data_IF_382922386461
#
_entry.id   IF_382922386461
#
_cell.length_a   1.000
_cell.length_b   1.000
_cell.length_c   1.000
_cell.angle_alpha   90.00
_cell.angle_beta   90.00
_cell.angle_gamma   90.00
#
_symmetry.space_group_name_H-M   'P 1'
#
loop_
_entity.id
_entity.type
_entity.pdbx_description
1 polymer ?
#
# COMPACT_ATOMS: atom_id res chain seq x y z
N UNK A 1 -29.16 -59.94 -3.33
CA UNK A 1 -28.72 -59.02 -2.32
C UNK A 1 -26.91 -58.88 -2.99
N UNK A 2 -26.81 -57.46 -4.06
CA UNK A 2 -25.46 -57.64 -4.48
C UNK A 2 -24.88 -56.45 -3.76
N UNK A 3 -23.64 -56.45 -2.62
CA UNK A 3 -23.34 -55.67 -2.25
C UNK A 3 -22.07 -54.99 -3.15
N UNK A 4 -22.04 -53.40 -3.61
CA UNK A 4 -21.28 -52.50 -3.25
C UNK A 4 -19.72 -52.90 -3.41
N UNK A 5 -19.22 -54.04 -3.49
CA UNK A 5 -17.72 -54.23 -3.94
C UNK A 5 -17.09 -54.01 -4.70
N UNK A 6 -17.18 -52.57 -5.62
CA UNK A 6 -16.44 -51.59 -6.71
C UNK A 6 -16.18 -50.57 -5.82
N UNK A 7 -16.85 -50.01 -4.78
CA UNK A 7 -16.72 -48.71 -4.29
C UNK A 7 -15.78 -48.78 -3.03
N UNK A 8 -15.47 -50.01 -1.97
CA UNK A 8 -14.52 -49.91 -1.13
C UNK A 8 -13.16 -50.20 -1.66
N UNK A 9 -12.95 -51.02 -2.92
CA UNK A 9 -11.22 -50.82 -3.65
C UNK A 9 -11.22 -49.40 -4.09
N UNK A 10 -12.05 -48.28 -4.83
CA UNK A 10 -11.69 -47.05 -5.04
C UNK A 10 -11.08 -46.12 -3.99
N UNK A 11 -12.02 -46.54 -2.60
CA UNK A 11 -11.21 -46.17 -1.32
C UNK A 11 -9.42 -46.57 -0.89
N UNK A 12 -9.41 -47.65 -1.26
CA UNK A 12 -8.56 -48.30 -0.70
C UNK A 12 -7.43 -47.75 -2.02
N UNK A 13 -7.73 -47.52 -3.06
CA UNK A 13 -7.15 -47.36 -4.38
C UNK A 13 -6.15 -45.47 -4.03
N UNK A 14 -7.50 -44.67 -3.53
CA UNK A 14 -7.37 -43.61 -3.04
C UNK A 14 -6.10 -43.25 -1.54
N UNK A 15 -6.29 -43.96 -0.60
CA UNK A 15 -5.78 -44.20 0.42
C UNK A 15 -3.94 -44.98 -0.21
N UNK A 16 -3.99 -45.47 -0.94
CA UNK A 16 -2.83 -46.33 -1.68
C UNK A 16 -1.52 -45.24 -2.19
N UNK A 17 -2.88 -43.96 -3.24
CA UNK A 17 -2.34 -42.94 -3.72
C UNK A 17 -1.73 -41.98 -2.90
N UNK A 18 -2.83 -41.40 -1.98
CA UNK A 18 -2.29 -40.23 -0.86
C UNK A 18 -0.73 -40.86 -0.40
N UNK A 19 -0.78 -42.14 0.03
CA UNK A 19 0.63 -42.71 0.84
C UNK A 19 1.62 -42.75 -0.80
N UNK A 20 1.46 -42.94 -1.85
CA UNK A 20 2.38 -42.82 -2.78
C UNK A 20 3.15 -41.29 -3.26
N UNK A 21 1.89 -40.34 -3.05
CA UNK A 21 2.21 -39.12 -3.21
C UNK A 21 2.47 -38.21 -2.17
N UNK A 22 2.55 -39.03 -0.77
CA UNK A 22 3.48 -38.62 0.93
C UNK A 22 4.79 -38.82 0.50
N UNK A 23 5.00 -39.84 -0.11
CA UNK A 23 6.06 -41.33 -0.56
C UNK A 23 7.38 -39.82 -1.48
N UNK A 24 6.32 -39.90 -2.33
CA UNK A 24 6.83 -38.83 -3.29
C UNK A 24 7.34 -37.45 -3.14
N UNK A 25 6.33 -36.89 -2.83
CA UNK A 25 6.68 -35.33 -2.08
C UNK A 25 7.89 -35.62 -1.04
N UNK A 26 8.56 -36.82 0.05
CA UNK A 26 9.63 -36.80 0.45
C UNK A 26 10.67 -36.90 0.36
N UNK A 27 10.45 -37.60 -0.99
CA UNK A 27 11.39 -38.12 -1.74
C UNK A 27 11.78 -36.99 -2.70
N UNK A 28 11.65 -36.25 -3.23
CA UNK A 28 11.36 -35.31 -4.30
C UNK A 28 12.14 -33.60 -2.72
N UNK A 29 11.55 -33.59 -1.61
CA UNK A 29 12.26 -33.06 -0.67
C UNK A 29 13.77 -33.06 -0.44
N UNK A 30 13.84 -34.63 -0.25
CA UNK A 30 15.20 -35.06 0.08
C UNK A 30 16.05 -34.93 -1.22
N UNK A 31 15.30 -34.99 -2.61
CA UNK A 31 16.49 -34.70 -3.72
C UNK A 31 17.12 -33.38 -3.56
N UNK A 32 15.85 -32.44 -4.10
CA UNK A 32 16.12 -30.30 -3.63
C UNK A 32 17.07 -30.59 -2.69
N UNK A 33 17.19 -30.96 -1.02
CA UNK A 33 17.92 -30.88 -0.55
C UNK A 33 19.89 -31.53 -0.72
N UNK A 34 19.52 -32.58 -1.29
CA UNK A 34 20.79 -32.86 -2.28
C UNK A 34 21.34 -32.58 -3.20
N UNK A 35 20.41 -31.70 -3.92
CA UNK A 35 20.52 -30.74 -4.86
C UNK A 35 21.37 -29.64 -4.82
N UNK A 36 20.29 -29.07 -3.89
CA UNK A 36 21.04 -27.80 -2.60
C UNK A 36 22.33 -27.80 -2.14
N UNK A 37 22.43 -29.17 -1.51
CA UNK A 37 24.66 -29.23 -0.52
C UNK A 37 25.23 -29.57 -1.95
N UNK A 38 24.88 -30.14 -2.72
CA UNK A 38 25.87 -30.63 -4.29
C UNK A 38 26.01 -28.91 -4.80
N UNK A 39 24.82 -28.14 -5.17
CA UNK A 39 25.07 -26.66 -5.12
C UNK A 39 25.99 -26.12 -4.72
N UNK A 40 25.88 -26.40 -3.59
CA UNK A 40 26.63 -25.29 -2.32
C UNK A 40 28.36 -25.91 -2.52
N UNK A 41 28.19 -26.71 -2.51
CA UNK A 41 29.87 -27.84 -2.20
C UNK A 41 30.48 -27.63 -3.99
N UNK A 42 29.52 -27.51 -5.07
CA UNK A 42 30.09 -26.95 -6.30
C UNK A 42 30.73 -25.81 -6.28
N UNK A 43 29.36 -24.64 -5.66
CA UNK A 43 29.48 -22.90 -5.53
C UNK A 43 31.46 -23.00 -4.73
N UNK A 44 31.67 -23.64 -3.41
CA UNK A 44 32.79 -23.59 -2.95
C UNK A 44 34.14 -23.49 -3.78
N UNK A 45 34.25 -23.98 -4.89
CA UNK A 45 35.64 -23.74 -6.01
C UNK A 45 35.08 -22.86 -6.79
N UNK A 46 34.37 -22.18 -7.01
CA UNK A 46 34.09 -20.95 -8.23
C UNK A 46 34.46 -19.91 -7.77
N UNK A 47 35.27 -19.31 -8.67
CA UNK A 47 36.07 -17.81 -8.26
C UNK A 47 34.92 -16.73 -7.96
N UNK A 48 35.28 -16.15 -6.63
CA UNK A 48 34.51 -15.38 -6.08
C UNK A 48 34.09 -14.06 -7.18
N UNK A 49 33.16 -14.27 -7.98
CA UNK A 49 32.47 -13.51 -9.08
C UNK A 49 31.41 -12.23 -8.62
N UNK A 50 30.92 -12.53 -7.19
CA UNK A 50 30.42 -11.94 -6.49
C UNK A 50 29.97 -9.78 -6.83
N UNK A 51 31.37 -9.41 -6.55
CA UNK A 51 31.28 -8.18 -6.92
C UNK A 51 31.25 -7.63 -8.15
N UNK A 52 31.01 -8.55 -9.53
CA UNK A 52 31.27 -8.43 -10.70
C UNK A 52 29.63 -8.43 -11.24
N UNK A 53 29.18 -9.50 -10.64
CA UNK A 53 27.70 -10.08 -10.48
C UNK A 53 26.52 -8.89 -10.14
N UNK A 54 26.95 -8.16 -8.94
CA UNK A 54 26.52 -7.81 -8.27
C UNK A 54 26.56 -5.89 -8.52
N UNK A 55 27.23 -5.66 -9.43
CA UNK A 55 27.42 -4.75 -10.34
C UNK A 55 26.65 -4.85 -11.51
N UNK A 56 26.52 -6.16 -12.12
CA UNK A 56 26.12 -6.13 -13.44
C UNK A 56 24.28 -6.45 -13.32
N UNK A 57 24.17 -6.84 -12.00
CA UNK A 57 22.53 -7.01 -11.53
C UNK A 57 21.91 -5.26 -11.48
N UNK A 58 23.01 -4.74 -10.64
CA UNK A 58 22.75 -3.00 -10.24
C UNK A 58 22.55 -1.88 -11.46
N UNK A 59 23.68 -2.74 -12.63
CA UNK A 59 23.45 -2.04 -13.51
C UNK A 59 22.06 -2.48 -14.67
N UNK A 60 21.22 -3.77 -14.77
CA UNK A 60 20.40 -4.35 -15.00
C UNK A 60 19.27 -4.26 -14.57
N UNK A 61 19.09 -3.34 -13.52
CA UNK A 61 18.34 -2.94 -12.49
C UNK A 61 17.84 -1.56 -12.97
N UNK A 62 18.50 -1.42 -13.07
CA UNK A 62 18.87 0.46 -13.50
C UNK A 62 18.36 0.94 -15.02
N UNK A 63 18.33 -0.07 -15.43
CA UNK A 63 18.66 -0.45 -17.47
C UNK A 63 16.75 -0.42 -17.30
N UNK A 64 16.32 -1.40 -16.29
CA UNK A 64 15.24 -1.86 -16.32
C UNK A 64 14.34 -1.02 -15.55
N UNK A 65 14.49 0.08 -15.08
CA UNK A 65 13.92 0.79 -14.45
C UNK A 65 13.80 2.11 -15.43
N UNK A 66 14.72 2.65 -15.86
CA UNK A 66 14.88 3.40 -16.58
C UNK A 66 14.00 3.52 -18.37
N UNK A 67 14.15 2.21 -18.74
CA UNK A 67 13.04 1.40 -19.95
C UNK A 67 11.60 1.54 -19.39
N UNK A 68 11.38 1.10 -18.18
CA UNK A 68 9.73 1.30 -17.52
C UNK A 68 9.47 2.72 -17.55
N UNK A 69 10.48 3.80 -16.80
CA UNK A 69 10.25 5.16 -16.73
C UNK A 69 9.84 5.92 -18.46
N UNK A 70 10.78 5.15 -19.47
CA UNK A 70 10.72 5.87 -20.43
C UNK A 70 9.43 5.48 -21.58
N UNK A 71 9.41 4.03 -21.22
CA UNK A 71 8.16 3.42 -21.65
C UNK A 71 6.57 4.23 -21.12
N UNK A 72 6.49 4.57 -20.44
CA UNK A 72 5.69 5.37 -18.83
C UNK A 72 5.40 6.75 -19.47
N UNK A 73 6.16 7.48 -19.67
CA UNK A 73 6.03 8.73 -20.62
C UNK A 73 5.65 9.15 -21.57
N UNK A 74 6.77 8.15 -22.88
CA UNK A 74 5.82 7.60 -23.94
C UNK A 74 4.52 7.31 -24.16
N UNK A 75 3.52 6.78 -23.40
CA UNK A 75 2.38 6.36 -23.02
C UNK A 75 1.48 8.15 -22.75
N UNK A 76 1.89 8.29 -21.38
CA UNK A 76 1.97 9.70 -21.37
C UNK A 76 1.84 10.50 -22.31
N UNK A 77 2.91 10.82 -23.20
CA UNK A 77 2.94 11.65 -24.24
C UNK A 77 2.04 11.09 -25.66
N UNK A 78 2.21 10.27 -25.74
CA UNK A 78 1.03 9.55 -26.70
C UNK A 78 -0.70 9.87 -26.35
N UNK A 79 -0.58 9.56 -25.09
CA UNK A 79 -2.07 10.14 -24.47
C UNK A 79 -2.14 11.61 -24.39
N UNK A 80 -1.45 12.38 -24.37
CA UNK A 80 -1.26 13.82 -24.99
C UNK A 80 -1.57 14.40 -26.38
N UNK A 81 -0.78 13.66 -27.28
CA UNK A 81 -0.57 14.12 -28.66
C UNK A 81 -2.20 13.75 -29.15
N UNK A 82 -2.47 12.36 -28.49
CA UNK A 82 -3.72 11.98 -29.28
C UNK A 82 -5.24 12.95 -29.21
N UNK A 83 -4.65 14.20 -28.60
CA UNK A 83 -5.41 14.97 -28.09
C UNK A 83 -5.40 16.06 -29.51
N UNK A 84 -4.55 16.25 -29.96
CA UNK A 84 -4.23 17.18 -31.13
C UNK A 84 -3.99 16.62 -32.74
N UNK A 85 -5.24 15.73 -32.87
CA UNK A 85 -5.42 15.48 -34.09
C UNK A 85 -6.15 16.60 -35.25
N UNK A 86 -6.41 17.80 -35.84
CA UNK A 86 -7.11 18.41 -35.92
C UNK A 86 -8.22 18.06 -37.02
N UNK A 87 -9.63 18.39 -36.61
CA UNK A 87 -10.61 18.04 -37.01
C UNK A 87 -11.07 19.14 -38.07
N UNK A 88 -11.01 18.97 -39.07
CA UNK A 88 -11.32 20.07 -40.30
C UNK A 88 -12.84 21.22 -40.02
N UNK A 89 -11.99 22.33 -40.28
CA UNK A 89 -12.96 23.01 -40.27
C UNK A 89 -14.39 23.01 -39.91
N UNK A 90 -14.80 24.21 -38.99
CA UNK A 90 -15.90 25.43 -39.15
C UNK A 90 -15.73 26.37 -38.20
N UNK A 91 -15.06 27.66 -38.69
CA UNK A 91 -15.63 28.90 -38.53
C UNK A 91 -15.19 29.36 -36.85
N UNK A 92 -14.77 29.13 -36.27
CA UNK A 92 -14.38 30.18 -34.66
C UNK A 92 -14.61 30.98 -34.86
N UNK A 93 -16.22 31.73 -34.57
CA UNK A 93 -16.51 33.08 -34.18
C UNK A 93 -15.71 33.20 -32.86
N UNK A 94 -14.77 34.73 -32.73
CA UNK A 94 -14.56 34.73 -31.89
C UNK A 94 -15.61 35.59 -30.50
N UNK A 95 -16.19 34.36 -29.70
CA UNK A 95 -16.62 34.80 -28.34
C UNK A 95 -15.65 34.86 -27.36
N UNK A 96 -15.44 36.16 -26.87
CA UNK A 96 -14.52 36.09 -25.78
C UNK A 96 -15.07 35.45 -24.94
N UNK A 97 -14.31 34.26 -24.56
CA UNK A 97 -14.84 33.28 -22.97
C UNK A 97 -14.36 33.57 -22.05
N UNK A 98 -14.36 34.67 -21.77
CA UNK A 98 -15.13 35.37 -20.09
C UNK A 98 -15.48 33.51 -19.51
N UNK A 99 -14.08 33.19 -18.65
CA UNK A 99 -14.46 32.16 -17.94
C UNK A 99 -15.93 32.41 -17.27
N UNK A 100 -17.24 32.10 -17.41
CA UNK A 100 -18.67 32.18 -16.98
C UNK A 100 -18.41 31.05 -15.61
N UNK A 101 -17.82 32.17 -14.66
CA UNK A 101 -17.91 31.93 -12.97
C UNK A 101 -18.75 32.02 -12.40
N UNK A 102 -19.75 32.05 -13.04
CA UNK A 102 -21.18 32.16 -12.42
C UNK A 102 -21.73 30.78 -11.66
N UNK A 103 -21.51 29.91 -12.35
CA UNK A 103 -21.83 28.25 -12.01
C UNK A 103 -20.44 28.23 -10.67
N UNK A 104 -19.60 28.93 -10.25
CA UNK A 104 -18.57 28.66 -8.76
C UNK A 104 -19.44 29.33 -8.28
N UNK A 105 -20.64 30.77 -8.34
CA UNK A 105 -20.78 31.30 -7.23
C UNK A 105 -21.98 31.15 -6.86
N UNK A 106 -22.91 30.12 -7.28
CA UNK A 106 -24.29 29.77 -7.12
C UNK A 106 -24.32 28.35 -5.74
N UNK A 107 -23.37 28.37 -5.80
CA UNK A 107 -22.82 27.09 -4.64
C UNK A 107 -22.84 27.38 -3.52
N UNK A 108 -23.19 28.23 -2.40
CA UNK A 108 -23.31 28.81 -1.16
C UNK A 108 -22.56 27.63 -0.25
N UNK A 109 -21.00 27.44 -0.81
CA UNK A 109 -20.26 26.38 0.12
C UNK A 109 -19.83 27.48 0.83
N UNK A 110 -20.22 28.16 2.02
CA UNK A 110 -19.58 29.23 2.93
C UNK A 110 -18.34 29.35 3.05
N UNK A 111 -18.19 30.82 2.61
CA UNK A 111 -16.63 30.81 2.17
C UNK A 111 -15.62 30.48 2.84
N UNK A 112 -15.19 29.02 3.30
CA UNK A 112 -14.21 28.37 4.37
C UNK A 112 -12.51 29.29 4.36
N UNK A 113 -12.76 29.82 5.46
CA UNK A 113 -11.36 30.53 5.10
C UNK A 113 -10.35 29.52 5.97
N UNK A 114 -9.66 28.55 4.48
CA UNK A 114 -8.53 27.61 5.19
C UNK A 114 -7.43 28.78 5.00
N UNK A 115 -6.76 29.15 6.28
CA UNK A 115 -5.22 29.70 6.17
C UNK A 115 -4.52 28.85 6.92
N UNK A 116 -3.45 28.03 5.92
CA UNK A 116 -2.73 27.05 6.20
C UNK A 116 -2.40 25.72 5.39
N UNK A 117 -1.73 25.10 5.44
CA UNK A 117 -1.62 24.17 4.40
C UNK A 117 -2.40 22.87 5.24
N UNK A 118 -2.78 22.69 6.57
CA UNK A 118 -3.38 21.75 7.26
C UNK A 118 -5.13 21.83 7.26
N UNK A 119 -5.50 23.16 7.01
CA UNK A 119 -6.83 23.71 6.82
C UNK A 119 -6.95 23.51 5.37
N UNK A 120 -6.35 23.61 4.81
CA UNK A 120 -6.30 23.96 2.79
C UNK A 120 -6.50 22.54 2.85
N UNK A 121 -6.49 21.04 2.92
CA UNK A 121 -6.21 19.99 3.26
C UNK A 121 -7.50 19.22 3.71
N UNK A 122 -7.87 19.89 4.68
CA UNK A 122 -9.17 19.79 5.62
C UNK A 122 -10.51 20.43 5.08
N UNK A 123 -10.16 21.37 4.16
CA UNK A 123 -11.51 22.14 3.30
C UNK A 123 -11.17 21.09 2.07
N UNK A 124 -10.37 20.67 1.55
CA UNK A 124 -10.00 20.02 0.70
C UNK A 124 -10.90 18.22 0.77
N UNK A 125 -10.59 17.98 2.45
CA UNK A 125 -11.42 16.72 2.32
C UNK A 125 -12.65 16.68 2.47
N UNK A 126 -13.53 17.81 2.49
CA UNK A 126 -14.82 18.04 2.72
C UNK A 126 -15.14 18.04 1.63
N UNK A 127 -14.45 18.85 0.30
CA UNK A 127 -15.04 19.15 -1.17
C UNK A 127 -14.93 17.68 -1.58
N UNK A 128 -14.06 16.89 -1.49
CA UNK A 128 -13.23 15.65 -1.93
C UNK A 128 -13.86 14.41 -1.73
N UNK A 129 -15.60 14.68 -0.93
CA UNK A 129 -16.14 13.34 -0.33
C UNK A 129 -15.59 12.40 -0.05
N UNK A 130 -15.03 12.52 1.46
CA UNK A 130 -14.18 11.01 1.60
C UNK A 130 -14.57 9.72 1.99
N UNK A 131 -14.23 8.60 1.50
CA UNK A 131 -15.27 7.18 1.03
C UNK A 131 -15.21 6.93 2.38
N UNK A 132 -16.42 6.46 2.56
CA UNK A 132 -17.37 5.16 3.25
C UNK A 132 -16.13 4.33 4.06
N UNK A 133 -15.25 3.81 3.14
CA UNK A 133 -14.35 2.69 3.48
C UNK A 133 -13.48 3.34 4.47
N UNK A 134 -13.27 4.39 4.57
CA UNK A 134 -12.10 4.79 5.65
C UNK A 134 -12.04 5.03 7.04
N UNK A 135 -13.12 4.32 7.49
CA UNK A 135 -13.28 4.82 8.91
C UNK A 135 -13.14 3.42 9.17
N UNK A 136 -12.15 2.99 10.03
CA UNK A 136 -11.38 1.15 10.71
C UNK A 136 -12.85 1.16 11.67
N UNK A 137 -13.11 0.29 11.40
CA UNK A 137 -13.41 -0.57 12.83
C UNK A 137 -12.44 -1.38 13.63
N UNK A 138 -11.50 -1.73 13.09
CA UNK A 138 -10.30 -2.81 13.74
C UNK A 138 -8.84 -1.73 13.90
N UNK A 139 -8.68 -0.95 14.79
CA UNK A 139 -7.33 -0.39 14.81
C UNK A 139 -6.58 -1.06 15.40
N UNK A 140 -7.24 -2.30 16.47
CA UNK A 140 -6.10 -3.32 16.88
C UNK A 140 -5.23 -4.08 16.23
N UNK A 141 -5.64 -4.14 14.92
CA UNK A 141 -5.14 -5.31 14.01
C UNK A 141 -4.57 -4.81 13.33
N UNK A 142 -4.78 -3.27 12.82
CA UNK A 142 -3.16 -2.19 12.19
C UNK A 142 -2.33 -2.10 13.17
N UNK A 143 -2.86 -1.62 14.74
CA UNK A 143 -2.16 -0.96 15.60
C UNK A 143 -0.55 -1.87 15.51
N UNK A 144 -0.51 -3.46 15.54
CA UNK A 144 1.05 -3.79 14.85
C UNK A 144 1.90 -3.42 14.17
N UNK A 145 1.39 -3.86 12.98
CA UNK A 145 1.73 -2.86 11.24
C UNK A 145 2.00 -1.83 11.65
N UNK A 146 1.26 -1.06 11.59
CA UNK A 146 1.51 0.56 11.88
C UNK A 146 2.91 1.10 12.77
N UNK A 147 2.91 0.04 14.03
CA UNK A 147 4.06 0.51 15.05
C UNK A 147 5.11 -0.09 13.88
N UNK A 148 5.43 -1.53 13.92
CA UNK A 148 6.06 -2.11 12.52
C UNK A 148 6.82 -1.12 11.78
N UNK A 149 6.04 -0.69 11.50
CA UNK A 149 6.21 0.72 10.11
C UNK A 149 7.12 1.23 10.45
N UNK A 150 6.25 2.49 11.04
CA UNK A 150 7.19 3.50 12.17
C UNK A 150 7.97 2.84 13.10
N UNK A 151 8.50 2.00 13.94
CA UNK A 151 9.16 1.18 14.59
C UNK A 151 10.90 1.28 13.31
N UNK A 152 10.99 0.37 12.13
CA UNK A 152 11.77 0.19 11.25
C UNK A 152 12.17 2.20 10.52
N UNK A 153 11.21 2.47 10.37
CA UNK A 153 11.66 4.27 10.01
C UNK A 153 12.31 4.87 10.57
N UNK A 154 11.94 4.90 12.03
CA UNK A 154 12.17 5.76 13.25
C UNK A 154 13.53 4.93 13.81
N UNK A 155 13.71 3.66 13.56
CA UNK A 155 15.29 3.09 13.96
C UNK A 155 16.04 3.23 13.36
N UNK A 156 15.74 3.70 11.55
CA UNK A 156 16.91 3.96 10.65
C UNK A 156 17.42 5.25 10.88
N UNK A 157 16.71 6.27 10.89
CA UNK A 157 16.78 7.53 11.66
C UNK A 157 17.70 8.02 12.89
N UNK A 158 16.76 7.00 13.61
CA UNK A 158 17.94 7.03 15.77
C UNK A 158 19.38 6.66 14.96
N UNK A 159 19.35 5.79 13.99
CA UNK A 159 20.76 5.10 13.45
C UNK A 159 21.96 6.48 13.04
N UNK A 160 20.81 7.00 11.53
CA UNK A 160 21.66 8.12 11.30
C UNK A 160 21.96 8.89 12.07
N UNK A 161 20.75 9.39 12.85
CA UNK A 161 21.09 11.24 13.29
C UNK A 161 21.85 10.95 14.48
N UNK A 162 22.52 9.78 15.10
CA UNK A 162 23.38 9.43 15.55
C UNK A 162 22.76 9.36 17.52
N UNK A 163 21.17 9.60 17.37
CA UNK A 163 20.78 10.20 18.57
C UNK A 163 20.33 9.00 19.51
N UNK A 164 20.72 7.77 18.81
CA UNK A 164 20.39 6.41 19.15
C UNK A 164 21.84 5.78 19.98
N UNK A 165 22.92 6.75 19.60
CA UNK A 165 24.26 5.84 19.90
C UNK A 165 24.06 5.83 21.77
N UNK A 166 24.92 4.90 22.33
CA UNK A 166 24.88 4.74 23.44
C UNK A 166 23.64 4.10 24.40
N UNK A 167 22.78 3.90 23.43
CA UNK A 167 21.02 2.79 23.90
C UNK A 167 21.37 1.68 23.61
N UNK A 168 21.00 0.75 24.78
CA UNK A 168 20.15 0.08 23.98
C UNK A 168 19.45 -0.45 22.90
N UNK A 169 19.20 -1.57 22.34
CA UNK A 169 18.59 -1.04 21.49
C UNK A 169 16.69 -1.15 22.17
N UNK A 170 16.51 -2.01 23.23
CA UNK A 170 15.01 -1.70 23.73
C UNK A 170 14.91 -0.66 24.56
N UNK A 171 15.66 0.31 25.28
CA UNK A 171 15.56 1.46 25.43
C UNK A 171 15.55 2.39 24.47
N UNK A 172 15.95 2.18 23.39
CA UNK A 172 15.54 2.72 21.36
C UNK A 172 13.96 2.77 21.29
N UNK A 173 13.69 1.14 21.36
CA UNK A 173 12.37 0.36 20.90
C UNK A 173 11.00 1.39 21.74
N UNK A 174 11.65 0.93 23.17
CA UNK A 174 10.46 2.19 24.35
C UNK A 174 11.01 3.31 23.97
N UNK A 175 11.68 4.18 23.36
CA UNK A 175 11.44 5.72 23.29
C UNK A 175 10.55 6.07 22.04
N UNK A 176 11.20 5.00 21.38
CA UNK A 176 9.87 5.02 19.63
C UNK A 176 8.62 5.04 19.85
N UNK A 177 8.29 3.78 20.98
CA UNK A 177 7.15 3.51 21.12
C UNK A 177 6.33 4.63 22.16
N UNK A 178 7.01 5.03 22.69
CA UNK A 178 6.37 6.86 23.31
C UNK A 178 6.02 7.62 22.38
N UNK A 179 6.97 8.32 21.13
CA UNK A 179 6.63 8.38 20.22
C UNK A 179 5.47 8.28 19.60
N UNK A 180 5.36 6.72 19.02
CA UNK A 180 4.36 6.47 18.20
C UNK A 180 2.92 6.60 18.86
N UNK A 181 2.96 6.40 20.62
CA UNK A 181 1.86 6.70 21.15
C UNK A 181 1.15 7.63 21.03
N UNK A 182 1.92 8.90 20.66
CA UNK A 182 1.28 10.32 20.67
C UNK A 182 0.84 11.05 18.81
N UNK A 183 2.25 9.79 18.18
CA UNK A 183 1.93 10.13 16.62
C UNK A 183 0.54 10.23 16.14
N UNK A 184 0.62 11.15 14.86
CA UNK A 184 -1.05 10.66 14.21
C UNK A 184 -0.89 9.37 13.18
N UNK A 185 0.09 8.86 13.40
CA UNK A 185 0.35 7.18 12.28
C UNK A 185 -0.18 6.25 13.53
N UNK A 186 -0.29 6.51 14.83
CA UNK A 186 -1.22 5.22 15.31
C UNK A 186 -2.71 5.47 15.35
N UNK A 187 -2.95 4.30 14.52
CA UNK A 187 -4.72 3.95 14.45
C UNK A 187 -5.44 4.19 15.38
N UNK A 188 -5.23 4.10 16.73
CA UNK A 188 -6.08 4.54 17.62
C UNK A 188 -6.38 5.73 17.66
N UNK A 189 -5.48 7.00 17.32
CA UNK A 189 -5.70 8.71 17.04
C UNK A 189 -6.22 8.83 16.46
N UNK A 190 -6.89 8.11 15.56
CA UNK A 190 -7.58 8.44 14.17
C UNK A 190 -8.93 8.13 14.67
N UNK A 191 -10.06 8.85 13.93
CA UNK A 191 -11.03 8.19 14.22
C UNK A 191 -11.56 6.71 14.00
N UNK A 192 -12.17 6.00 14.77
CA UNK A 192 -12.20 4.93 14.80
C UNK A 192 -13.86 4.83 15.31
N UNK A 193 -14.33 3.68 14.16
CA UNK A 193 -16.15 3.04 14.59
C UNK A 193 -16.04 1.89 15.33
N UNK A 194 -16.77 1.81 16.55
CA UNK A 194 -17.53 0.56 17.11
C UNK A 194 -17.04 -0.90 16.40
N UNK A 195 -17.02 -1.83 16.79
CA UNK A 195 -17.08 -3.41 15.83
C UNK A 195 -18.11 -3.41 15.36
N UNK A 196 -19.42 -3.00 16.30
CA UNK A 196 -20.85 -3.40 16.14
C UNK A 196 -21.33 -2.47 15.17
N UNK A 197 -20.45 -1.34 14.90
CA UNK A 197 -21.66 -0.37 14.35
C UNK A 197 -22.04 -0.60 13.19
N UNK A 198 -23.18 0.11 12.98
CA UNK A 198 -23.96 -0.40 11.70
C UNK A 198 -23.53 1.03 11.10
N UNK A 199 -24.08 0.84 9.30
CA UNK A 199 -23.29 1.76 8.37
C UNK A 199 -23.91 3.04 8.40
N UNK A 200 -25.01 3.58 9.36
CA UNK A 200 -25.63 5.00 9.66
C UNK A 200 -24.72 5.15 10.74
N UNK A 201 -24.41 4.22 11.36
CA UNK A 201 -23.85 5.28 12.41
C UNK A 201 -22.00 4.94 12.34
N UNK A 202 -21.74 4.56 11.19
CA UNK A 202 -20.13 5.24 10.42
C UNK A 202 -20.54 6.36 9.43
N UNK A 203 -21.26 6.79 9.09
CA UNK A 203 -22.04 8.22 8.35
C UNK A 203 -22.16 9.16 9.72
N UNK A 204 -23.11 8.90 10.77
CA UNK A 204 -22.90 9.59 11.53
C UNK A 204 -21.50 10.00 12.78
N UNK A 205 -20.62 8.67 12.74
CA UNK A 205 -19.54 9.68 12.92
C UNK A 205 -18.75 10.64 12.07
N UNK A 206 -18.64 9.98 10.58
CA UNK A 206 -18.12 10.78 9.53
C UNK A 206 -19.24 12.57 9.51
N UNK A 207 -20.15 12.21 9.92
CA UNK A 207 -20.93 13.45 9.53
C UNK A 207 -20.62 14.10 10.83
N UNK A 208 -19.70 14.15 12.05
CA UNK A 208 -19.97 15.09 13.02
C UNK A 208 -18.03 15.38 13.13
N UNK A 209 -17.90 14.27 12.65
CA UNK A 209 -15.86 15.13 12.20
C UNK A 209 -15.83 15.96 10.86
N UNK A 210 -16.80 15.98 10.04
CA UNK A 210 -16.93 16.76 8.78
C UNK A 210 -16.91 18.38 9.73
N UNK A 211 -18.89 17.97 10.63
CA UNK A 211 -19.10 19.02 11.29
C UNK A 211 -17.59 19.94 11.79
N UNK A 212 -17.40 18.81 12.39
CA UNK A 212 -15.95 19.90 13.45
C UNK A 212 -15.12 20.30 12.67
N UNK A 213 -14.75 19.92 11.68
CA UNK A 213 -13.67 20.62 10.79
C UNK A 213 -14.40 21.66 10.09
N UNK A 214 -15.35 21.37 9.49
CA UNK A 214 -16.50 22.87 9.33
C UNK A 214 -16.36 24.25 10.23
N UNK A 215 -16.47 23.63 11.47
CA UNK A 215 -16.31 24.32 12.57
C UNK A 215 -15.24 25.03 12.63
N UNK A 216 -14.21 24.26 12.66
CA UNK A 216 -12.42 24.86 12.56
C UNK A 216 -12.08 25.94 11.22
N UNK A 217 -12.99 25.34 10.50
CA UNK A 217 -12.86 26.13 9.15
C UNK A 217 -14.26 27.39 8.90
N UNK A 218 -15.11 27.47 9.45
CA UNK A 218 -15.86 28.30 9.64
C UNK A 218 -15.47 29.64 9.94
N UNK A 219 -14.37 29.61 10.47
CA UNK A 219 -14.05 31.06 11.89
C UNK A 219 -13.32 31.66 10.62
#
# INVERSE_FOLDING_TARGET
>A
MAGKKSQDNSKKAAGNARKADSAAKKSAAADAEREMAEGEKWQQGAKNNSKKEAEAAKKAEAAAKKAEKDALMKEEEASLNARSEPKKSKTAVKKSRGLDLSQLDDDKLGALSASGIDNALDALSLTAGGDDSKIDQHPERRFAAAYHRYEERRLAEMKADGSGTGLRLEQRKQRIRKEFDKSPENPFNQVTASYNASRDDIKDIKAQELGKIEKRLGH
#
